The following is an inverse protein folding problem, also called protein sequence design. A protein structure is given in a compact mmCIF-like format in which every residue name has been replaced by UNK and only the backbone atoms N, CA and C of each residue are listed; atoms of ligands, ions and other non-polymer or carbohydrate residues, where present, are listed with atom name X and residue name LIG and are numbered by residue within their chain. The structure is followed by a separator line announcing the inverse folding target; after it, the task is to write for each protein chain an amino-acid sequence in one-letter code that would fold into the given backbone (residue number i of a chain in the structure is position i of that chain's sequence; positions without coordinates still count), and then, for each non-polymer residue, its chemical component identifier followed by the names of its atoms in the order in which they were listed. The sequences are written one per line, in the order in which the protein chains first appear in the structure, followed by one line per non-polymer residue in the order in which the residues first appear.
data_IF_399215671285
#
_entry.id   IF_399215671285
#
_cell.length_a   1.000
_cell.length_b   1.000
_cell.length_c   1.000
_cell.angle_alpha   90.00
_cell.angle_beta   90.00
_cell.angle_gamma   90.00
#
_symmetry.space_group_name_H-M   'P 1'
#
loop_
_entity.id
_entity.type
_entity.pdbx_description
1 polymer ?
#
# COMPACT_ATOMS: atom_id res chain seq x y z
N UNK A 1 -4.43 62.74 30.30
CA UNK A 1 -3.43 62.54 28.98
C UNK A 1 -4.27 61.71 27.79
N UNK A 2 -4.45 61.91 27.00
CA UNK A 2 -5.29 60.65 25.91
C UNK A 2 -3.79 60.58 24.79
N UNK A 3 -3.05 58.80 25.67
CA UNK A 3 -2.20 58.91 24.28
C UNK A 3 -2.95 58.33 23.58
N UNK A 4 -3.24 58.46 22.02
CA UNK A 4 -4.02 57.12 20.95
C UNK A 4 -2.75 56.10 20.85
N UNK A 5 -3.34 54.92 21.46
CA UNK A 5 -3.19 53.51 21.17
C UNK A 5 -2.76 53.31 19.70
N UNK A 6 -2.36 53.47 19.02
CA UNK A 6 -2.39 53.14 17.79
C UNK A 6 -2.14 52.05 17.14
N UNK A 7 -0.73 51.65 17.65
CA UNK A 7 0.13 50.41 17.39
C UNK A 7 -0.52 49.56 18.10
N UNK A 8 -1.07 49.21 19.46
CA UNK A 8 -2.17 48.46 20.42
C UNK A 8 -3.13 47.51 19.21
N UNK A 9 -3.70 48.50 18.97
CA UNK A 9 -4.96 47.70 17.44
C UNK A 9 -4.19 46.90 16.96
N UNK A 10 -3.05 47.38 15.88
CA UNK A 10 -2.36 46.12 14.96
C UNK A 10 -1.99 45.19 15.51
N UNK A 11 -1.27 45.37 16.89
CA UNK A 11 -0.69 43.77 17.74
C UNK A 11 -1.88 42.98 17.93
N UNK A 12 -2.75 43.52 18.67
CA UNK A 12 -4.08 43.16 19.37
C UNK A 12 -4.97 42.27 17.93
N UNK A 13 -4.75 42.52 16.75
CA UNK A 13 -5.59 41.57 15.17
C UNK A 13 -4.91 40.86 15.58
N UNK A 14 -3.22 41.12 15.30
CA UNK A 14 -2.05 40.28 14.47
C UNK A 14 -2.65 38.83 15.71
N UNK A 15 -2.36 39.07 17.35
CA UNK A 15 -2.46 38.10 18.02
C UNK A 15 -3.74 37.42 18.04
N UNK A 16 -4.84 37.83 17.58
CA UNK A 16 -6.33 37.12 17.57
C UNK A 16 -5.61 36.41 16.22
N UNK A 17 -5.19 36.92 14.94
CA UNK A 17 -4.71 36.25 13.92
C UNK A 17 -4.36 34.69 14.35
N UNK A 18 -3.19 35.31 15.30
CA UNK A 18 -2.14 33.91 15.55
C UNK A 18 -2.62 32.79 16.39
N UNK A 19 -3.72 32.82 17.03
CA UNK A 19 -4.51 32.26 18.24
C UNK A 19 -5.68 31.58 17.42
N UNK A 20 -5.90 32.20 16.06
CA UNK A 20 -7.32 31.48 15.28
C UNK A 20 -6.36 29.94 14.31
N UNK A 21 -5.14 30.74 13.51
CA UNK A 21 -4.13 29.74 13.24
C UNK A 21 -3.88 28.61 14.16
N UNK A 22 -3.41 28.80 15.52
CA UNK A 22 -3.13 27.84 16.31
C UNK A 22 -4.16 27.00 16.23
N UNK A 23 -5.55 27.57 16.82
CA UNK A 23 -6.60 26.73 16.77
C UNK A 23 -7.23 26.13 15.91
N UNK A 24 -6.69 26.32 14.53
CA UNK A 24 -6.72 25.26 13.28
C UNK A 24 -5.65 24.07 13.18
N UNK A 25 -4.27 24.72 13.68
CA UNK A 25 -3.24 23.46 13.46
C UNK A 25 -4.02 22.79 14.82
N UNK A 26 -3.87 22.66 15.77
CA UNK A 26 -4.79 21.77 16.94
C UNK A 26 -6.03 21.30 16.41
N UNK A 27 -7.17 21.36 16.13
CA UNK A 27 -7.67 20.48 15.54
C UNK A 27 -7.66 20.14 14.54
N UNK A 28 -6.51 20.13 13.50
CA UNK A 28 -5.68 19.44 12.22
C UNK A 28 -4.90 18.27 13.10
N UNK A 29 -4.25 18.50 14.56
CA UNK A 29 -3.46 17.40 15.08
C UNK A 29 -4.19 16.46 15.83
N UNK A 30 -5.18 17.12 16.56
CA UNK A 30 -6.62 15.93 16.65
C UNK A 30 -6.88 15.14 16.09
N UNK A 31 -7.48 15.46 14.96
CA UNK A 31 -8.50 14.66 13.85
C UNK A 31 -6.83 13.72 13.23
N UNK A 32 -5.74 14.07 13.16
CA UNK A 32 -4.81 13.04 12.89
C UNK A 32 -4.35 12.00 13.90
N UNK A 33 -4.79 12.41 15.30
CA UNK A 33 -4.27 11.71 16.28
C UNK A 33 -5.50 10.84 17.21
N UNK A 34 -6.67 11.69 17.26
CA UNK A 34 -7.53 10.72 17.10
C UNK A 34 -8.45 10.18 16.67
N UNK A 35 -8.76 10.98 15.35
CA UNK A 35 -9.98 10.35 14.51
C UNK A 35 -9.29 9.42 13.32
N UNK A 36 -8.19 9.82 13.04
CA UNK A 36 -7.28 8.63 11.79
C UNK A 36 -6.31 7.83 12.71
N UNK A 37 -6.20 7.59 13.80
CA UNK A 37 -5.61 7.07 15.16
C UNK A 37 -5.39 5.51 14.58
N UNK A 38 -6.12 5.08 14.61
CA UNK A 38 -5.89 3.50 13.53
C UNK A 38 -5.19 3.72 12.40
N UNK A 39 -5.67 4.51 11.48
CA UNK A 39 -5.04 4.26 10.24
C UNK A 39 -3.65 4.65 9.97
N UNK A 40 -3.00 5.39 11.08
CA UNK A 40 -1.03 5.52 11.45
C UNK A 40 -0.99 5.03 12.44
N UNK A 41 -1.16 4.45 13.57
CA UNK A 41 -1.03 3.57 14.08
C UNK A 41 -0.72 1.88 13.65
N UNK A 42 -1.66 1.40 12.79
CA UNK A 42 -1.09 0.44 11.87
C UNK A 42 -0.28 0.42 10.88
N UNK A 43 0.40 1.86 10.42
CA UNK A 43 1.53 1.92 9.72
C UNK A 43 2.64 1.65 10.43
N UNK A 44 2.32 1.82 11.77
CA UNK A 44 3.79 2.39 12.86
C UNK A 44 4.47 1.13 13.70
N UNK A 45 3.75 0.08 13.96
CA UNK A 45 3.25 -1.32 14.64
C UNK A 45 4.30 -2.04 14.21
N UNK A 46 5.16 -1.74 13.03
CA UNK A 46 5.88 -2.68 12.45
C UNK A 46 7.66 -2.21 11.67
N UNK A 47 8.27 -1.31 12.02
CA UNK A 47 9.51 -1.52 11.12
C UNK A 47 9.64 -1.02 9.83
N UNK A 48 8.38 -0.45 9.31
CA UNK A 48 8.47 -0.30 7.69
C UNK A 48 7.77 1.09 7.83
N UNK A 49 9.21 2.16 7.65
CA UNK A 49 9.34 3.62 6.86
C UNK A 49 8.07 3.28 5.93
N UNK A 50 6.87 4.27 5.81
CA UNK A 50 6.04 4.34 5.37
C UNK A 50 6.64 4.73 3.64
N UNK A 51 6.13 3.31 2.94
CA UNK A 51 6.95 3.03 1.89
C UNK A 51 5.66 3.18 1.01
N UNK A 52 5.64 4.37 0.47
CA UNK A 52 4.92 4.59 -0.43
C UNK A 52 5.49 4.11 -1.95
N UNK A 53 4.79 2.61 -1.88
CA UNK A 53 5.18 2.23 -3.11
C UNK A 53 4.22 2.79 -4.17
N UNK A 54 4.82 3.74 -5.25
CA UNK A 54 4.48 4.06 -6.22
C UNK A 54 4.25 3.34 -7.01
N UNK A 55 2.91 2.87 -7.17
CA UNK A 55 2.16 1.92 -7.84
C UNK A 55 2.53 2.69 -9.76
N UNK A 56 3.58 1.77 -9.54
CA UNK A 56 3.09 1.75 -11.33
C UNK A 56 2.23 2.03 -12.28
N UNK A 57 1.60 2.79 -12.96
CA UNK A 57 0.41 2.36 -13.80
C UNK A 57 0.94 1.73 -15.04
N UNK A 58 0.10 0.80 -15.49
CA UNK A 58 0.23 0.02 -16.22
C UNK A 58 0.32 0.46 -17.46
N UNK A 59 0.88 0.09 -18.27
CA UNK A 59 1.13 0.36 -20.10
C UNK A 59 -0.15 0.45 -20.88
N UNK A 60 -0.31 0.98 -21.90
CA UNK A 60 -1.36 1.20 -22.25
C UNK A 60 -1.09 -0.19 -23.71
N UNK A 61 -2.75 -0.62 -23.54
CA UNK A 61 -3.00 -1.82 -24.36
C UNK A 61 -2.46 -1.52 -25.79
N UNK A 62 -1.82 -2.48 -26.64
CA UNK A 62 -1.20 -2.28 -28.22
C UNK A 62 -2.49 -2.86 -29.04
N UNK A 63 -3.18 -2.71 -29.74
CA UNK A 63 -4.18 -3.15 -30.73
C UNK A 63 -3.88 -3.05 -32.01
N UNK A 64 -4.20 -3.86 -32.91
CA UNK A 64 -4.42 -3.92 -34.43
C UNK A 64 -5.60 -2.82 -34.73
N UNK A 65 -5.33 -2.76 -36.24
CA UNK A 65 -6.60 -1.63 -36.35
C UNK A 65 -8.17 -2.27 -36.45
N UNK A 66 -8.03 -3.47 -36.14
CA UNK A 66 -9.68 -4.12 -36.08
C UNK A 66 -9.97 -4.18 -34.48
N UNK A 67 -8.74 -3.49 -33.92
CA UNK A 67 -9.26 -3.77 -32.26
C UNK A 67 -8.45 -5.17 -31.61
N UNK A 68 -8.11 -6.04 -32.00
CA UNK A 68 -7.15 -7.52 -31.82
C UNK A 68 -6.19 -6.47 -30.87
N UNK A 69 -6.23 -7.68 -29.98
CA UNK A 69 -5.10 -6.99 -28.95
C UNK A 69 -3.70 -8.36 -29.31
N UNK A 70 -2.63 -7.53 -29.47
CA UNK A 70 -1.36 -7.69 -29.84
C UNK A 70 -0.50 -7.76 -28.25
N UNK A 71 -0.88 -6.76 -27.84
CA UNK A 71 -0.10 -6.84 -25.91
C UNK A 71 -1.06 -6.28 -25.22
N UNK A 72 -1.24 -6.91 -24.07
CA UNK A 72 -2.17 -6.18 -23.41
C UNK A 72 -1.49 -6.61 -21.63
N UNK A 73 -1.61 -6.02 -20.62
CA UNK A 73 -0.96 -6.31 -19.66
C UNK A 73 -1.93 -7.35 -18.71
N UNK A 74 -1.34 -8.55 -18.40
CA UNK A 74 -1.97 -9.59 -17.19
C UNK A 74 -0.92 -9.07 -16.01
N UNK A 75 -2.14 -9.18 -14.80
CA UNK A 75 -1.50 -9.47 -13.76
C UNK A 75 -0.99 -10.96 -13.11
N UNK A 76 -0.02 -10.91 -13.22
CA UNK A 76 0.75 -11.78 -12.45
C UNK A 76 1.37 -12.18 -11.11
N UNK A 77 1.18 -13.12 -10.37
CA UNK A 77 1.22 -13.42 -9.12
C UNK A 77 2.86 -14.61 -8.92
N UNK A 78 3.96 -13.53 -7.98
CA UNK A 78 4.80 -14.79 -8.00
C UNK A 78 4.69 -15.39 -6.27
N UNK A 79 4.88 -16.15 -6.10
CA UNK A 79 4.68 -16.94 -4.44
C UNK A 79 6.67 -17.63 -4.79
N UNK A 80 7.13 -17.10 -3.58
CA UNK A 80 8.60 -17.14 -3.32
C UNK A 80 8.88 -17.72 -2.47
N UNK A 81 9.27 -18.98 -2.35
CA UNK A 81 9.86 -19.88 -1.10
C UNK A 81 10.98 -19.11 -0.41
N UNK A 82 11.07 -18.60 0.61
CA UNK A 82 12.14 -17.69 1.68
C UNK A 82 12.86 -18.96 2.52
N UNK A 83 13.53 -19.80 1.95
CA UNK A 83 14.70 -21.07 2.91
C UNK A 83 14.99 -20.32 4.40
N UNK A 84 15.35 -18.87 4.68
CA UNK A 84 14.97 -18.55 5.61
C UNK A 84 14.04 -18.52 7.00
N UNK A 85 12.92 -18.61 6.50
CA UNK A 85 11.33 -18.67 7.36
C UNK A 85 10.96 -19.91 7.04
N UNK A 86 10.92 -21.02 6.13
CA UNK A 86 11.07 -22.25 5.92
C UNK A 86 11.75 -23.15 6.99
N UNK A 87 11.03 -23.77 8.03
CA UNK A 87 11.69 -25.01 8.67
C UNK A 87 11.72 -25.85 7.92
N UNK A 88 11.91 -27.14 8.04
CA UNK A 88 12.03 -27.96 7.19
C UNK A 88 11.38 -29.36 6.60
N UNK A 89 9.77 -28.46 7.05
CA UNK A 89 8.65 -29.38 6.51
C UNK A 89 8.20 -28.81 5.04
N UNK A 90 9.42 -28.18 4.25
CA UNK A 90 9.34 -27.88 3.00
C UNK A 90 8.01 -28.38 1.95
N UNK A 91 8.14 -29.59 1.85
CA UNK A 91 7.34 -30.28 1.01
C UNK A 91 5.51 -30.51 1.23
N UNK A 92 5.57 -30.67 2.74
CA UNK A 92 4.27 -30.54 3.23
C UNK A 92 3.28 -28.79 2.64
N UNK A 93 4.38 -28.04 2.91
CA UNK A 93 3.70 -26.46 2.49
C UNK A 93 3.54 -26.44 1.15
N UNK A 94 4.62 -26.80 0.13
CA UNK A 94 4.24 -26.76 -1.22
C UNK A 94 2.95 -27.65 -1.67
N UNK A 95 2.81 -28.74 -1.15
CA UNK A 95 1.62 -30.09 -1.26
C UNK A 95 0.78 -29.03 -0.54
N UNK A 96 0.34 -28.27 0.38
CA UNK A 96 -0.54 -27.52 0.65
C UNK A 96 -1.07 -25.93 0.04
N UNK A 97 0.20 -25.65 -0.66
CA UNK A 97 -0.35 -24.71 -1.35
C UNK A 97 -0.45 -25.11 -2.64
N UNK A 98 -0.26 -25.98 -3.38
CA UNK A 98 -0.57 -26.78 -4.57
C UNK A 98 -1.99 -27.54 -4.80
N UNK A 99 -2.57 -27.45 -3.89
CA UNK A 99 -3.80 -27.83 -3.38
C UNK A 99 -5.21 -26.81 -3.10
N UNK A 100 -4.69 -26.25 -2.47
CA UNK A 100 -4.92 -24.57 -2.67
C UNK A 100 -5.26 -24.08 -3.88
N UNK A 101 -3.61 -24.08 -4.93
CA UNK A 101 -4.06 -23.34 -6.21
C UNK A 101 -5.07 -24.46 -7.06
N UNK A 102 -5.09 -25.73 -6.87
CA UNK A 102 -5.96 -26.41 -7.61
C UNK A 102 -7.38 -26.22 -7.18
N UNK A 103 -7.46 -25.80 -5.85
CA UNK A 103 -9.16 -25.80 -5.26
C UNK A 103 -9.51 -24.26 -5.77
N UNK A 104 -8.66 -23.48 -5.79
CA UNK A 104 -8.99 -21.76 -6.61
C UNK A 104 -8.95 -21.79 -8.01
N UNK A 105 -8.84 -23.15 -8.55
CA UNK A 105 -8.67 -22.80 -10.37
C UNK A 105 -7.75 -22.25 -10.58
N UNK A 106 -6.54 -21.90 -9.78
CA UNK A 106 -5.22 -20.94 -10.75
C UNK A 106 -4.95 -21.21 -11.34
N UNK A 107 -4.37 -20.99 -12.88
CA UNK A 107 -3.44 -21.62 -13.79
C UNK A 107 -1.99 -21.26 -13.25
N UNK A 108 -1.66 -21.79 -13.13
CA UNK A 108 0.18 -22.14 -12.67
C UNK A 108 0.65 -23.13 -13.50
N UNK A 109 2.02 -22.52 -14.24
CA UNK A 109 2.61 -23.34 -14.71
C UNK A 109 4.00 -24.50 -14.39
N UNK A 110 3.49 -25.90 -14.73
CA UNK A 110 4.10 -26.83 -14.10
C UNK A 110 5.20 -27.21 -15.61
N UNK A 111 6.56 -27.12 -15.06
CA UNK A 111 7.75 -27.20 -15.64
C UNK A 111 8.57 -28.75 -15.23
N UNK A 112 8.03 -29.02 -14.10
CA UNK A 112 8.35 -30.17 -13.67
C UNK A 112 8.48 -31.47 -14.86
N UNK A 113 9.99 -31.86 -14.74
CA UNK A 113 10.34 -33.05 -15.82
C UNK A 113 9.55 -34.37 -15.95
N UNK A 114 8.83 -34.56 -14.64
CA UNK A 114 8.15 -35.42 -14.43
C UNK A 114 6.34 -35.56 -15.09
N UNK A 115 6.24 -36.86 -16.23
CA UNK A 115 4.84 -36.65 -16.98
C UNK A 115 4.53 -37.50 -15.73
N UNK A 116 2.75 -37.47 -16.16
CA UNK A 116 1.38 -37.82 -15.61
C UNK A 116 1.13 -39.17 -16.04
N UNK A 117 1.75 -39.37 -17.29
CA UNK A 117 1.66 -40.62 -17.82
C UNK A 117 3.15 -41.62 -18.03
N UNK A 118 2.93 -43.19 -17.88
CA UNK A 118 3.60 -44.26 -17.43
C UNK A 118 4.29 -44.50 -19.08
N UNK A 119 5.36 -44.99 -18.94
CA UNK A 119 6.38 -45.44 -17.39
C UNK A 119 7.58 -43.82 -16.58
N UNK A 120 7.58 -43.92 -15.87
CA UNK A 120 7.88 -42.37 -15.52
C UNK A 120 9.62 -42.42 -15.42
#
# INVERSE_FOLDING_TARGET
MPFQKKSQVQITVLSVILIIAILFYTARIYSIQVVNAAKYTDKNDGAASVRTAVLKAPRGEILDYYGRQIAVNRDGYNIVFNKAYVKDNLNDVILTLVNLLDQSGAEYKDELPMSKEAPY
#
